data_IF_526754827983
#
_entry.id   IF_526754827983
#
_cell.length_a   1.000
_cell.length_b   1.000
_cell.length_c   1.000
_cell.angle_alpha   90.00
_cell.angle_beta   90.00
_cell.angle_gamma   90.00
#
_symmetry.space_group_name_H-M   'P 1'
#
loop_
_entity.id
_entity.type
_entity.pdbx_description
1 polymer ?
#
# COMPACT_ATOMS: atom_id res chain seq x y z
N UNK A 1 -5.68 -7.55 -41.58
CA UNK A 1 -5.12 -7.39 -40.22
C UNK A 1 -6.32 -6.27 -39.61
N UNK A 2 -7.03 -5.99 -38.41
CA UNK A 2 -7.86 -5.73 -37.98
C UNK A 2 -7.72 -4.20 -37.92
N UNK A 3 -8.72 -3.20 -38.59
CA UNK A 3 -8.71 -1.41 -38.09
C UNK A 3 -8.54 -1.42 -37.09
N UNK A 4 -8.67 -0.03 -36.42
CA UNK A 4 -8.10 0.20 -35.07
C UNK A 4 -9.76 0.41 -34.95
N UNK A 5 -10.62 0.76 -35.29
CA UNK A 5 -12.11 0.87 -35.46
C UNK A 5 -12.73 -0.87 -34.46
N UNK A 6 -12.40 -1.50 -35.34
CA UNK A 6 -12.65 -2.92 -35.37
C UNK A 6 -11.62 -3.49 -34.08
N UNK A 7 -10.53 -3.47 -33.69
CA UNK A 7 -10.13 -3.61 -32.17
C UNK A 7 -10.55 -2.33 -31.30
N UNK A 8 -11.06 -1.79 -31.46
CA UNK A 8 -11.56 -0.74 -30.06
C UNK A 8 -13.36 -1.20 -30.24
N UNK A 9 -13.79 -1.53 -30.93
CA UNK A 9 -15.30 -2.32 -30.71
C UNK A 9 -15.23 -3.43 -30.02
N UNK A 10 -14.29 -4.50 -30.20
CA UNK A 10 -13.93 -5.66 -29.78
C UNK A 10 -13.63 -5.16 -28.59
N UNK A 11 -12.73 -4.59 -28.37
CA UNK A 11 -12.07 -4.61 -26.86
C UNK A 11 -13.46 -3.86 -25.70
N UNK A 12 -13.63 -2.97 -26.43
CA UNK A 12 -15.18 -2.26 -25.49
C UNK A 12 -16.16 -3.60 -25.60
N UNK A 13 -16.30 -4.36 -26.24
CA UNK A 13 -17.59 -5.67 -26.26
C UNK A 13 -17.15 -5.85 -24.97
N UNK A 14 -15.51 -6.61 -25.00
CA UNK A 14 -14.99 -7.05 -23.79
C UNK A 14 -15.23 -6.65 -22.65
N UNK A 15 -14.62 -5.30 -22.70
CA UNK A 15 -14.76 -4.64 -20.83
C UNK A 15 -16.73 -4.62 -20.52
N UNK A 16 -17.43 -4.27 -21.78
CA UNK A 16 -18.66 -4.11 -21.44
C UNK A 16 -19.17 -5.64 -20.79
N UNK A 17 -19.40 -6.67 -21.11
CA UNK A 17 -19.50 -8.05 -21.16
C UNK A 17 -18.86 -8.83 -19.84
N UNK A 18 -17.10 -8.62 -19.94
CA UNK A 18 -16.47 -9.24 -18.54
C UNK A 18 -15.73 -8.53 -18.11
N UNK A 19 -15.63 -7.55 -18.26
CA UNK A 19 -15.32 -6.19 -17.04
C UNK A 19 -16.43 -5.26 -16.10
N UNK A 20 -16.98 -5.88 -15.32
CA UNK A 20 -18.45 -5.15 -14.51
C UNK A 20 -18.86 -3.87 -15.37
N UNK A 21 -19.07 -3.91 -17.03
CA UNK A 21 -20.07 -2.70 -17.79
C UNK A 21 -18.68 -1.86 -17.41
N UNK A 22 -17.06 -2.18 -17.92
CA UNK A 22 -16.05 -1.02 -17.65
C UNK A 22 -16.40 -0.33 -19.25
N UNK A 23 -16.14 1.20 -19.15
CA UNK A 23 -16.11 2.01 -20.35
C UNK A 23 -15.58 2.13 -21.46
N UNK A 24 -16.20 2.41 -22.65
CA UNK A 24 -15.11 2.52 -23.99
C UNK A 24 -14.03 2.16 -24.25
N UNK A 25 -13.40 1.60 -25.33
CA UNK A 25 -11.85 1.85 -25.76
C UNK A 25 -12.38 2.83 -27.25
N UNK A 26 -11.89 3.58 -27.34
CA UNK A 26 -11.68 4.78 -28.61
C UNK A 26 -10.91 3.96 -29.18
N UNK A 27 -10.97 4.70 -30.76
CA UNK A 27 -10.25 4.61 -31.75
C UNK A 27 -8.78 4.99 -31.41
N UNK A 28 -9.01 6.13 -30.98
CA UNK A 28 -7.57 7.24 -31.01
C UNK A 28 -6.44 6.02 -29.86
N UNK A 29 -7.45 5.30 -28.46
CA UNK A 29 -6.47 4.91 -27.53
C UNK A 29 -6.00 4.11 -28.34
N UNK A 30 -6.64 2.95 -29.69
CA UNK A 30 -5.93 1.68 -30.15
C UNK A 30 -4.97 2.68 -30.90
N UNK A 31 -5.48 3.33 -31.58
CA UNK A 31 -4.06 3.88 -32.74
C UNK A 31 -2.58 4.45 -31.74
N UNK A 32 -3.15 5.08 -30.88
CA UNK A 32 -1.56 5.74 -29.96
C UNK A 32 -1.18 4.02 -29.26
N UNK A 33 -1.44 3.14 -28.96
CA UNK A 33 -1.18 2.34 -28.18
C UNK A 33 -0.46 1.94 -29.30
N UNK A 34 -1.29 1.13 -30.43
CA UNK A 34 -0.40 0.56 -31.68
C UNK A 34 0.55 0.71 -32.31
N UNK A 35 1.02 2.36 -32.25
CA UNK A 35 1.52 3.03 -32.40
C UNK A 35 2.75 3.02 -31.53
N UNK A 36 2.49 2.81 -30.13
CA UNK A 36 3.84 3.08 -29.25
C UNK A 36 4.24 1.90 -29.41
N UNK A 37 3.72 0.09 -29.72
CA UNK A 37 3.93 -0.97 -29.39
C UNK A 37 4.60 -1.68 -30.89
N UNK A 38 4.53 -0.63 -32.01
CA UNK A 38 4.77 -1.34 -33.03
C UNK A 38 5.72 -1.69 -33.51
N UNK A 39 7.15 -1.48 -32.78
CA UNK A 39 8.53 -2.45 -32.75
C UNK A 39 8.55 -3.62 -31.92
N UNK A 40 7.53 -3.64 -31.05
CA UNK A 40 7.31 -4.97 -30.43
C UNK A 40 6.96 -6.22 -30.60
N UNK A 41 8.10 -7.67 -30.94
CA UNK A 41 7.77 -8.53 -31.23
C UNK A 41 7.28 -9.98 -30.64
N UNK A 42 8.06 -9.80 -29.21
CA UNK A 42 7.62 -10.28 -27.86
C UNK A 42 5.85 -10.00 -27.32
N UNK A 43 5.50 -11.06 -26.65
CA UNK A 43 4.29 -11.08 -25.85
C UNK A 43 4.89 -10.22 -24.76
N UNK A 44 4.20 -9.40 -24.06
CA UNK A 44 4.04 -9.00 -23.20
C UNK A 44 4.30 -9.73 -21.67
N UNK A 45 5.30 -9.73 -20.79
CA UNK A 45 4.92 -10.28 -19.55
C UNK A 45 4.36 -9.75 -18.17
N UNK A 46 4.10 -10.46 -16.92
CA UNK A 46 3.88 -9.68 -16.29
C UNK A 46 4.10 -8.77 -15.49
N UNK A 47 5.76 -8.67 -15.39
CA UNK A 47 6.33 -8.23 -14.98
C UNK A 47 6.56 -7.45 -15.53
N UNK A 48 6.96 -6.70 -17.10
CA UNK A 48 6.58 -5.40 -18.03
C UNK A 48 5.50 -4.87 -17.22
N UNK A 49 4.06 -5.70 -17.39
CA UNK A 49 3.01 -4.97 -17.42
C UNK A 49 2.77 -4.10 -16.14
N UNK A 50 2.76 -4.80 -15.14
CA UNK A 50 3.32 -4.23 -13.85
C UNK A 50 4.17 -3.06 -13.63
N UNK A 51 5.36 -3.30 -14.28
CA UNK A 51 6.33 -1.99 -14.56
C UNK A 51 5.43 -0.79 -14.80
N UNK A 52 4.99 -0.82 -16.10
CA UNK A 52 4.36 -0.14 -16.92
C UNK A 52 2.99 0.04 -16.61
N UNK A 53 2.21 -0.15 -15.92
CA UNK A 53 0.80 0.01 -15.27
C UNK A 53 1.06 -0.40 -13.76
N UNK A 54 1.33 0.32 -13.18
CA UNK A 54 1.73 -0.10 -11.46
C UNK A 54 0.08 -0.75 -11.05
N UNK A 55 -0.57 -1.48 -10.27
CA UNK A 55 -2.25 -1.62 -10.10
C UNK A 55 -2.01 -0.23 -8.99
N UNK A 56 -3.11 0.89 -8.80
CA UNK A 56 -3.26 1.37 -8.17
C UNK A 56 -3.69 0.48 -6.50
N UNK A 57 -2.73 1.30 -5.78
CA UNK A 57 -2.21 1.06 -4.01
C UNK A 57 -3.49 0.57 -3.99
N UNK A 58 -3.64 -0.33 -3.12
CA UNK A 58 -4.70 -1.20 -2.00
C UNK A 58 -5.17 0.05 -1.19
N UNK A 59 -6.52 0.50 -1.53
CA UNK A 59 -7.52 1.05 -0.83
C UNK A 59 -7.08 0.27 0.31
N UNK A 60 -6.84 0.76 1.62
CA UNK A 60 -7.09 -0.09 2.91
C UNK A 60 -8.41 0.93 3.90
N UNK A 61 -8.43 0.50 5.25
CA UNK A 61 -9.19 1.17 5.72
C UNK A 61 -8.78 2.48 6.73
N UNK A 62 -7.04 2.54 6.53
CA UNK A 62 -6.70 3.11 7.31
C UNK A 62 -6.39 4.95 6.15
N UNK A 63 -7.19 6.15 6.90
CA UNK A 63 -6.92 7.39 6.21
C UNK A 63 -6.39 8.16 6.79
N UNK A 64 -5.61 9.42 6.23
CA UNK A 64 -4.48 10.24 6.54
C UNK A 64 -3.71 9.85 7.65
N UNK A 65 -2.77 8.85 6.52
CA UNK A 65 -2.00 8.07 7.71
C UNK A 65 -0.65 9.09 7.57
N UNK A 66 0.01 9.20 8.33
CA UNK A 66 1.24 10.10 8.70
C UNK A 66 2.10 8.97 9.58
N UNK A 67 3.29 9.35 8.40
CA UNK A 67 4.75 8.68 9.36
C UNK A 67 5.39 9.04 9.72
N UNK A 68 5.89 9.48 10.85
CA UNK A 68 7.12 9.86 11.33
C UNK A 68 8.27 9.05 11.59
N UNK A 69 9.58 9.28 11.42
CA UNK A 69 10.41 8.38 11.55
C UNK A 69 11.49 9.18 12.45
N UNK A 70 11.96 8.67 13.45
CA UNK A 70 12.81 8.72 14.09
C UNK A 70 14.17 7.90 14.11
N UNK A 71 15.49 8.79 13.51
CA UNK A 71 16.78 7.91 13.90
C UNK A 71 17.45 7.61 15.21
N UNK A 72 17.47 6.64 15.31
CA UNK A 72 18.17 6.15 16.88
C UNK A 72 18.73 4.58 17.15
N UNK A 73 19.06 4.17 18.21
CA UNK A 73 19.46 2.62 18.29
C UNK A 73 18.74 2.78 19.71
N UNK A 74 17.36 1.72 20.02
CA UNK A 74 17.46 1.51 21.16
C UNK A 74 17.10 -0.05 21.44
N UNK A 75 16.85 -0.30 22.60
CA UNK A 75 16.59 -1.74 23.09
C UNK A 75 15.23 -2.05 23.56
N UNK A 76 14.54 -1.03 23.56
CA UNK A 76 12.93 -0.89 24.47
C UNK A 76 12.38 -0.25 23.61
N UNK A 77 11.08 0.43 23.44
CA UNK A 77 10.30 1.70 22.90
C UNK A 77 11.17 2.63 23.72
N UNK A 78 11.51 3.80 22.99
CA UNK A 78 11.72 5.74 23.48
C UNK A 78 10.24 6.18 24.21
N UNK A 79 10.23 6.95 24.68
CA UNK A 79 9.78 8.29 24.37
C UNK A 79 9.69 9.26 23.28
N UNK A 80 8.94 9.16 22.49
CA UNK A 80 9.09 9.19 20.96
C UNK A 80 8.72 11.28 21.47
N UNK A 81 7.80 11.51 21.99
CA UNK A 81 7.35 13.05 22.08
C UNK A 81 8.58 13.69 22.97
N UNK A 82 9.95 13.36 23.27
CA UNK A 82 11.03 13.52 23.73
C UNK A 82 12.27 13.69 22.51
N UNK A 83 11.67 13.14 21.54
CA UNK A 83 12.61 12.83 19.97
C UNK A 83 12.38 13.96 19.20
N UNK A 84 13.61 14.17 18.12
CA UNK A 84 13.19 15.06 16.80
C UNK A 84 13.09 13.89 15.86
N UNK A 85 11.63 14.21 15.14
CA UNK A 85 12.01 13.34 13.87
C UNK A 85 13.12 13.80 12.99
N UNK A 86 13.19 12.90 12.40
CA UNK A 86 14.11 12.85 11.07
C UNK A 86 13.29 13.09 9.70
N UNK A 87 12.06 12.11 9.71
CA UNK A 87 11.19 12.79 8.59
C UNK A 87 9.66 12.74 9.22
N UNK A 88 8.87 13.65 8.63
CA UNK A 88 7.07 13.19 8.82
C UNK A 88 6.66 13.73 6.96
N UNK A 89 6.10 12.33 6.53
CA UNK A 89 5.54 12.62 5.41
C UNK A 89 3.96 11.88 5.67
N UNK A 90 3.28 12.56 5.00
CA UNK A 90 1.76 12.08 4.64
C UNK A 90 1.70 10.81 3.19
N UNK A 91 1.63 9.59 4.03
CA UNK A 91 1.52 8.35 3.12
C UNK A 91 -0.34 8.05 2.75
N UNK A 92 -0.54 8.86 1.81
CA UNK A 92 -1.78 9.11 1.35
C UNK A 92 -2.36 7.68 0.95
N UNK A 93 -1.90 7.01 0.94
CA UNK A 93 -2.05 5.14 0.40
C UNK A 93 -2.80 4.50 1.73
N UNK A 94 -2.15 5.02 2.80
CA UNK A 94 -2.97 4.06 3.73
C UNK A 94 -2.16 2.82 4.09
N UNK A 95 -1.19 2.44 3.86
CA UNK A 95 -0.04 1.26 3.38
C UNK A 95 1.19 1.71 4.79
N UNK A 96 1.10 0.70 6.04
CA UNK A 96 2.10 1.05 6.34
C UNK A 96 3.43 -0.01 6.36
N UNK A 97 4.46 0.66 5.99
CA UNK A 97 5.49 0.28 5.26
C UNK A 97 7.03 0.54 6.05
N UNK A 98 7.93 -0.85 7.33
CA UNK A 98 8.94 0.22 7.56
C UNK A 98 9.80 0.65 6.31
N UNK A 99 9.96 0.20 4.74
CA UNK A 99 10.61 0.53 4.17
C UNK A 99 10.55 2.30 3.46
N UNK A 100 9.04 2.79 4.31
CA UNK A 100 9.72 4.26 3.92
C UNK A 100 10.46 4.97 5.00
N UNK A 101 11.04 3.95 5.96
CA UNK A 101 11.72 4.69 6.55
C UNK A 101 13.22 5.09 5.60
N UNK A 102 13.29 4.59 4.59
CA UNK A 102 14.94 4.79 3.89
C UNK A 102 16.11 4.00 5.00
N UNK A 103 15.91 3.48 5.10
CA UNK A 103 17.32 2.90 6.45
C UNK A 103 16.79 1.60 6.67
N UNK A 104 17.38 0.66 6.89
CA UNK A 104 17.47 -0.87 7.02
C UNK A 104 17.90 -0.97 8.56
N UNK A 105 18.53 -0.23 9.47
CA UNK A 105 18.91 -0.53 11.19
C UNK A 105 18.75 1.20 11.41
N UNK A 106 17.95 1.16 12.88
CA UNK A 106 18.75 2.20 13.56
C UNK A 106 17.76 3.65 13.60
N UNK A 107 16.19 2.80 13.63
CA UNK A 107 15.47 3.76 13.20
C UNK A 107 14.31 3.48 14.04
N UNK A 108 13.34 3.87 14.03
CA UNK A 108 12.00 4.08 14.94
C UNK A 108 11.04 4.50 13.79
N UNK A 109 9.73 4.25 13.51
CA UNK A 109 8.70 4.84 13.20
C UNK A 109 7.18 4.35 14.04
N UNK A 110 6.90 5.64 13.47
CA UNK A 110 5.18 6.10 14.47
C UNK A 110 4.27 6.56 13.50
N UNK A 111 3.29 5.39 13.16
CA UNK A 111 2.24 6.10 12.09
C UNK A 111 0.84 5.99 13.24
N UNK A 112 0.44 7.34 12.35
CA UNK A 112 -0.97 7.47 13.32
C UNK A 112 -1.98 7.89 11.89
N UNK A 113 -3.12 7.30 12.06
CA UNK A 113 -4.13 7.15 11.15
C UNK A 113 -5.45 7.41 11.70
N UNK A 114 -6.55 8.03 10.51
CA UNK A 114 -7.87 7.08 11.06
C UNK A 114 -8.19 5.89 10.62
N UNK A 115 -9.13 5.02 11.32
CA UNK A 115 -9.48 3.70 10.86
C UNK A 115 -10.95 4.23 10.48
N UNK A 116 -11.44 4.02 9.24
CA UNK A 116 -12.62 3.94 8.70
C UNK A 116 -12.91 2.50 8.39
N UNK A 117 -13.51 2.23 9.17
CA UNK A 117 -14.00 0.75 9.59
C UNK A 117 -15.47 0.83 8.21
N UNK A 118 -15.50 -0.45 7.73
CA UNK A 118 -16.03 -0.73 6.53
C UNK A 118 -17.34 -1.37 7.11
N UNK A 119 -18.18 -1.44 8.19
CA UNK A 119 -19.51 -1.83 8.78
C UNK A 119 -19.48 -1.34 10.18
N UNK A 120 -20.52 -1.54 10.95
CA UNK A 120 -20.45 -1.13 12.61
C UNK A 120 -20.13 -2.92 13.07
N UNK A 121 -19.38 -2.51 14.04
CA UNK A 121 -18.95 -3.76 14.42
C UNK A 121 -17.95 -4.08 15.81
N UNK A 122 -17.85 -5.30 15.95
CA UNK A 122 -16.70 -5.48 16.81
C UNK A 122 -15.52 -6.11 15.80
N UNK A 123 -14.30 -5.37 16.23
CA UNK A 123 -12.93 -5.72 15.43
C UNK A 123 -11.86 -6.41 16.29
N UNK A 124 -10.84 -7.05 15.60
CA UNK A 124 -10.31 -7.79 15.82
C UNK A 124 -8.54 -6.85 14.84
N UNK A 125 -8.00 -6.41 16.08
CA UNK A 125 -6.52 -6.12 15.67
C UNK A 125 -5.21 -7.36 15.49
N UNK A 126 -4.79 -7.66 14.49
CA UNK A 126 -3.73 -8.85 14.89
C UNK A 126 -2.33 -7.80 15.27
N UNK A 127 -1.49 -7.66 15.92
CA UNK A 127 -0.25 -6.62 16.09
C UNK A 127 0.73 -7.86 16.44
N UNK A 128 1.88 -7.19 15.51
CA UNK A 128 3.05 -7.87 15.67
C UNK A 128 4.23 -6.93 15.38
N UNK A 129 5.65 -6.95 15.52
CA UNK A 129 6.71 -6.46 15.45
C UNK A 129 8.20 -6.31 15.40
N UNK A 130 8.44 -6.32 14.43
CA UNK A 130 10.78 -6.32 14.55
C UNK A 130 10.87 -5.15 14.70
N UNK A 131 11.58 -4.71 16.29
CA UNK A 131 11.77 -5.24 16.99
C UNK A 131 10.68 -5.23 18.02
N UNK A 132 10.65 -4.19 18.95
CA UNK A 132 9.64 -3.56 19.99
C UNK A 132 8.30 -2.41 19.03
N UNK A 133 7.66 -2.28 19.85
CA UNK A 133 6.16 -1.74 19.40
C UNK A 133 5.18 -1.98 20.25
N UNK A 134 4.26 -0.82 19.86
CA UNK A 134 2.56 -0.97 20.21
C UNK A 134 1.72 -0.29 19.35
N UNK A 135 0.04 -1.04 19.60
CA UNK A 135 -0.69 -0.99 18.82
C UNK A 135 -1.52 0.30 19.64
N UNK A 136 -1.97 1.35 19.56
CA UNK A 136 -3.32 2.34 19.86
C UNK A 136 -4.58 2.42 19.24
N UNK A 137 -5.66 2.12 19.95
CA UNK A 137 -6.95 2.29 18.80
C UNK A 137 -7.99 3.72 19.92
N UNK A 138 -8.51 4.66 19.36
CA UNK A 138 -9.09 5.21 20.18
C UNK A 138 -8.41 6.23 21.45
N UNK A 139 -6.85 5.91 21.42
CA UNK A 139 -5.70 7.00 22.12
C UNK A 139 -5.39 5.27 23.28
N UNK A 140 -6.13 4.14 23.60
CA UNK A 140 -5.62 3.50 24.44
C UNK A 140 -4.67 2.53 23.79
N UNK A 141 -3.67 2.19 24.55
CA UNK A 141 -2.79 1.46 24.08
C UNK A 141 -3.28 -0.49 23.98
N UNK A 142 -3.55 -1.14 23.13
CA UNK A 142 -4.02 -2.24 23.07
C UNK A 142 -3.25 -3.44 23.01
N UNK A 143 -1.92 -3.20 22.26
CA UNK A 143 -1.21 -4.10 22.40
C UNK A 143 0.24 -3.63 22.30
N UNK A 144 1.05 -4.60 23.03
CA UNK A 144 2.98 -3.72 22.98
C UNK A 144 3.43 -5.47 22.82
N UNK A 145 4.71 -5.07 22.23
CA UNK A 145 5.73 -6.34 22.16
C UNK A 145 6.84 -5.41 22.57
N UNK A 146 8.00 -6.47 23.56
CA UNK A 146 9.11 -5.61 24.42
C UNK A 146 10.05 -6.23 23.71
N UNK A 147 11.47 -5.44 23.79
CA UNK A 147 12.93 -6.10 23.36
C UNK A 147 12.63 -6.61 22.14
N UNK A 148 14.22 -6.59 22.13
CA UNK A 148 14.37 -6.83 19.88
C UNK A 148 14.20 -8.98 20.14
N UNK A 149 13.62 -8.29 19.14
CA UNK A 149 13.17 -9.67 18.22
C UNK A 149 12.38 -9.91 17.26
N UNK A 150 12.43 -11.12 16.77
CA UNK A 150 11.53 -10.62 15.25
C UNK A 150 10.13 -11.20 15.39
N UNK A 151 9.22 -10.30 14.01
CA UNK A 151 8.21 -11.01 13.78
C UNK A 151 7.95 -12.59 13.75
N UNK A 152 6.50 -12.72 13.78
CA UNK A 152 6.05 -13.85 13.47
C UNK A 152 6.35 -14.82 15.04
N UNK A 153 6.42 -14.67 15.93
CA UNK A 153 6.92 -15.27 16.95
C UNK A 153 5.72 -14.46 18.46
N UNK A 154 5.35 -13.29 18.14
CA UNK A 154 5.21 -12.34 19.64
C UNK A 154 3.59 -11.61 18.76
N UNK A 155 3.44 -12.21 17.85
CA UNK A 155 1.85 -11.50 17.44
C UNK A 155 0.96 -11.69 18.96
N UNK A 156 0.02 -10.83 18.76
CA UNK A 156 -0.98 -10.75 19.95
C UNK A 156 -2.30 -10.47 19.00
N UNK A 157 -3.45 -11.06 19.59
CA UNK A 157 -4.84 -10.55 18.55
C UNK A 157 -5.49 -10.03 19.86
N UNK A 158 -5.68 -8.61 19.76
CA UNK A 158 -6.63 -7.61 20.44
C UNK A 158 -7.73 -7.10 19.89
N UNK A 159 -9.04 -6.63 20.88
CA UNK A 159 -10.09 -6.17 20.05
C UNK A 159 -9.79 -5.10 19.71
#
# INVERSE_FOLDING_TARGET
MLSDEKIAAALTYVRKTFAGGAGAVTTDEVKAVRAATAKRVTPWTAEELLKAHPFPPAKTALKNLVGTMYKGEWKVMPDFSTLKPAMMEDFNVGVIDPAQSGLKEYYAMVWTAQFDAPEDGKYTFLFDCDDFGALYVGGERIAEVKGIGPVGKRAKEVP
#
